data_IF_443091851027
#
_entry.id   IF_443091851027
#
_cell.length_a   1.000
_cell.length_b   1.000
_cell.length_c   1.000
_cell.angle_alpha   90.00
_cell.angle_beta   90.00
_cell.angle_gamma   90.00
#
_symmetry.space_group_name_H-M   'P 1'
#
loop_
_entity.id
_entity.type
_entity.pdbx_description
1 polymer ?
#
# COMPACT_ATOMS: atom_id res chain seq x y z
N UNK A 1 -17.40 -6.03 -12.29
CA UNK A 1 -16.30 -5.43 -11.63
C UNK A 1 -15.04 -6.05 -11.18
N UNK A 2 -14.18 -6.05 -11.57
CA UNK A 2 -12.71 -6.32 -10.95
C UNK A 2 -12.27 -5.52 -9.80
N UNK A 3 -12.35 -6.35 -8.67
CA UNK A 3 -11.78 -5.97 -7.56
C UNK A 3 -9.76 -5.26 -8.02
N UNK A 4 -9.21 -3.94 -7.36
CA UNK A 4 -8.20 -3.35 -7.64
C UNK A 4 -7.69 -3.38 -6.31
N UNK A 5 -6.38 -3.93 -5.89
CA UNK A 5 -5.89 -3.57 -4.76
C UNK A 5 -4.58 -2.70 -4.56
N UNK A 6 -4.41 -1.83 -3.56
CA UNK A 6 -3.46 -0.95 -3.89
C UNK A 6 -2.51 -0.95 -2.86
N UNK A 7 -1.52 -1.71 -2.22
CA UNK A 7 -0.61 -2.09 -1.03
C UNK A 7 0.57 -0.90 -1.04
N UNK A 8 -0.08 -0.08 -0.11
CA UNK A 8 0.83 1.10 0.60
C UNK A 8 1.69 1.17 1.39
N UNK A 9 2.89 1.02 0.74
CA UNK A 9 4.11 0.66 1.97
C UNK A 9 5.26 1.17 2.11
N UNK A 10 6.22 1.47 2.92
CA UNK A 10 7.70 2.26 2.80
C UNK A 10 8.37 0.91 1.75
N UNK A 11 8.90 2.43 1.29
CA UNK A 11 9.69 1.01 -0.22
C UNK A 11 10.47 -0.35 0.43
N UNK A 12 11.59 0.09 1.28
CA UNK A 12 12.06 -1.02 1.86
C UNK A 12 11.25 -1.92 2.44
N UNK A 13 10.65 -1.82 3.11
CA UNK A 13 9.57 -3.14 3.84
C UNK A 13 9.00 -4.18 2.45
N UNK A 14 8.82 -3.05 1.89
CA UNK A 14 7.57 -3.49 0.33
C UNK A 14 8.58 -4.50 -0.49
N UNK A 15 9.63 -4.11 -1.24
CA UNK A 15 10.79 -4.74 -1.83
C UNK A 15 11.47 -6.13 -0.69
N UNK A 16 11.40 -5.92 0.18
CA UNK A 16 11.70 -7.26 1.28
C UNK A 16 9.85 -7.94 1.09
N UNK A 17 9.02 -7.63 1.24
CA UNK A 17 8.25 -8.38 1.11
C UNK A 17 7.55 -9.37 -0.62
N UNK A 18 8.15 -8.32 -1.65
CA UNK A 18 8.28 -8.96 -2.74
C UNK A 18 9.02 -10.06 -3.21
N UNK A 19 10.55 -9.82 -2.19
CA UNK A 19 11.18 -10.67 -2.18
C UNK A 19 11.18 -12.43 -1.89
N UNK A 20 10.07 -12.00 -0.46
CA UNK A 20 10.16 -13.02 0.40
C UNK A 20 8.79 -13.94 -0.32
N UNK A 21 8.23 -13.53 -1.10
CA UNK A 21 6.70 -14.37 -2.17
C UNK A 21 7.55 -14.85 -2.87
N UNK A 22 8.58 -14.09 -3.92
CA UNK A 22 9.07 -14.82 -4.68
C UNK A 22 9.88 -16.17 -4.40
N UNK A 23 10.67 -16.00 -3.16
CA UNK A 23 10.87 -16.88 -2.45
C UNK A 23 10.59 -18.03 -2.09
N UNK A 24 8.90 -17.88 -1.32
CA UNK A 24 7.97 -18.57 -0.92
C UNK A 24 7.22 -19.00 -2.51
N UNK A 25 7.92 -18.63 -3.53
CA UNK A 25 6.60 -19.17 -4.92
C UNK A 25 5.16 -18.71 -5.07
N UNK A 26 4.78 -17.61 -4.40
CA UNK A 26 3.54 -17.27 -3.80
C UNK A 26 3.03 -15.84 -5.02
N UNK A 27 2.53 -16.75 -5.44
CA UNK A 27 2.17 -15.85 -6.99
C UNK A 27 1.34 -14.52 -6.59
N UNK A 28 1.65 -13.18 -7.29
CA UNK A 28 1.10 -11.72 -7.19
C UNK A 28 -0.22 -11.94 -7.86
N UNK A 29 -0.87 -11.40 -7.47
CA UNK A 29 -2.45 -11.46 -8.34
C UNK A 29 -2.38 -10.15 -9.35
N UNK A 30 -2.55 -10.01 -10.35
CA UNK A 30 -2.70 -8.88 -11.40
C UNK A 30 -3.20 -8.01 -11.26
N UNK A 31 -4.41 -8.16 -10.12
CA UNK A 31 -5.42 -6.90 -9.14
C UNK A 31 -4.30 -5.94 -8.41
N UNK A 32 -3.78 -7.08 -7.60
CA UNK A 32 -2.57 -5.82 -6.95
C UNK A 32 -1.32 -5.08 -7.71
N UNK A 33 -1.61 -3.45 -7.34
CA UNK A 33 -0.36 -2.70 -7.32
C UNK A 33 0.14 -2.45 -6.54
N UNK A 34 1.46 -2.61 -6.04
CA UNK A 34 2.16 -1.78 -4.96
C UNK A 34 2.59 -0.52 -5.27
N UNK A 35 2.20 0.10 -4.19
CA UNK A 35 2.61 1.73 -4.43
C UNK A 35 4.03 2.53 -3.03
N UNK A 36 4.68 1.85 -3.52
CA UNK A 36 6.08 2.60 -2.62
C UNK A 36 5.52 3.87 -2.48
N UNK A 37 5.89 4.20 -1.29
CA UNK A 37 5.81 5.64 -0.54
C UNK A 37 6.45 5.69 0.96
N UNK A 38 7.28 6.60 1.77
CA UNK A 38 7.37 7.46 2.52
C UNK A 38 6.39 8.24 2.93
N UNK A 39 5.17 7.90 4.07
CA UNK A 39 4.24 8.66 4.17
C UNK A 39 4.93 9.23 5.28
N UNK A 40 5.86 9.65 6.01
CA UNK A 40 6.61 10.01 6.61
C UNK A 40 7.01 11.63 5.95
N UNK A 41 7.53 11.97 4.68
CA UNK A 41 7.63 12.50 3.46
C UNK A 41 6.63 12.59 2.42
N UNK A 42 6.18 11.88 2.39
CA UNK A 42 5.13 12.56 0.76
C UNK A 42 3.43 11.90 1.42
N UNK A 43 2.72 12.30 0.67
CA UNK A 43 1.08 12.22 0.57
C UNK A 43 0.89 10.88 -0.02
N UNK A 44 -0.02 10.12 0.96
CA UNK A 44 -0.83 9.22 0.90
C UNK A 44 -1.20 9.53 -0.95
N UNK A 45 -2.44 10.21 -0.84
CA UNK A 45 -3.34 10.81 -1.94
C UNK A 45 -2.65 10.79 -3.51
N UNK A 46 -1.65 11.90 -3.05
CA UNK A 46 -0.56 11.74 -4.22
C UNK A 46 0.11 10.45 -4.97
N UNK A 47 0.45 9.93 -3.76
CA UNK A 47 1.25 8.51 -4.23
C UNK A 47 -0.03 7.35 -5.09
N UNK A 48 -1.22 7.60 -4.46
CA UNK A 48 -2.21 6.66 -4.85
C UNK A 48 -2.70 6.97 -6.21
N UNK A 49 -3.31 8.13 -6.69
CA UNK A 49 -3.40 8.94 -7.63
C UNK A 49 -2.22 8.39 -8.72
N UNK A 50 -0.83 8.78 -8.55
CA UNK A 50 0.23 8.19 -9.48
C UNK A 50 0.38 6.71 -9.91
N UNK A 51 -0.29 6.12 -8.65
CA UNK A 51 -0.83 4.62 -8.76
C UNK A 51 -1.40 4.30 -9.67
N UNK A 52 -2.73 4.93 -10.43
CA UNK A 52 -3.66 4.86 -10.90
C UNK A 52 -5.33 4.64 -10.20
N UNK A 53 -5.08 5.10 -8.85
CA UNK A 53 -6.43 5.21 -8.01
C UNK A 53 -7.58 6.03 -8.31
N UNK A 54 -8.51 5.97 -8.58
CA UNK A 54 -10.02 6.23 -9.09
C UNK A 54 -10.59 6.73 -7.54
N UNK A 55 -10.16 7.90 -7.31
CA UNK A 55 -10.92 8.79 -5.99
C UNK A 55 -12.16 9.23 -6.43
N UNK A 56 -12.82 8.93 -7.31
CA UNK A 56 -14.05 8.92 -7.36
C UNK A 56 -14.93 7.05 -7.55
N UNK A 57 -14.31 5.94 -7.70
CA UNK A 57 -14.79 5.07 -7.43
C UNK A 57 -15.18 4.84 -5.81
N UNK A 58 -15.78 3.86 -5.32
CA UNK A 58 -15.97 2.86 -3.91
C UNK A 58 -15.08 2.81 -3.30
N UNK A 59 -14.10 2.79 -2.04
CA UNK A 59 -12.98 2.14 -2.33
C UNK A 59 -13.35 2.13 -0.70
N UNK A 60 -12.67 0.68 -0.10
CA UNK A 60 -12.31 0.99 1.39
C UNK A 60 -10.57 0.79 1.41
N UNK A 61 -10.24 1.16 2.80
CA UNK A 61 -9.08 1.57 3.58
C UNK A 61 -8.60 0.52 4.69
N UNK A 62 -8.23 -0.70 4.75
CA UNK A 62 -7.09 -1.44 5.66
C UNK A 62 -6.19 -0.22 6.58
N UNK A 63 -6.12 0.38 7.40
CA UNK A 63 -5.21 0.93 8.05
C UNK A 63 -4.47 0.32 9.06
N UNK A 64 -4.37 -0.68 9.70
CA UNK A 64 -3.29 -1.12 10.35
C UNK A 64 -2.29 -1.04 10.87
N UNK A 65 -2.06 -0.16 11.79
CA UNK A 65 -1.07 -0.30 13.03
C UNK A 65 0.16 0.79 12.51
N UNK A 66 -0.48 2.09 10.93
CA UNK A 66 0.21 2.96 11.10
C UNK A 66 0.34 4.23 11.96
N UNK A 67 -0.94 4.25 12.57
CA UNK A 67 -0.64 6.09 13.29
C UNK A 67 0.04 5.68 15.17
N UNK A 68 0.60 6.27 15.33
CA UNK A 68 1.28 6.00 16.10
C UNK A 68 0.10 6.55 17.71
N UNK A 69 -0.51 5.49 18.03
CA UNK A 69 -1.06 6.15 19.93
C UNK A 69 -0.20 6.98 20.58
N UNK A 70 -0.14 8.19 20.73
CA UNK A 70 0.46 9.44 21.42
C UNK A 70 -0.32 9.24 22.84
N UNK A 71 -0.22 8.88 24.00
CA UNK A 71 -0.87 8.85 24.99
C UNK A 71 0.11 10.62 25.41
N UNK A 72 -1.33 11.17 25.38
CA UNK A 72 -0.95 12.46 25.72
C UNK A 72 -1.04 12.24 27.49
N UNK A 73 -0.13 12.59 28.57
CA UNK A 73 -0.18 12.72 29.80
C UNK A 73 -0.87 14.01 30.26
#
# INVERSE_FOLDING_TARGET
MSLRIFEVDHPVTQSLKQARLAGAHIAVPSALTFVPVDLTRASLGEALTRAGFDSRAPAFFSWLGVVAVSVVR
#
